data_IF_727076174410
#
_entry.id   IF_727076174410
#
_cell.length_a   1.000
_cell.length_b   1.000
_cell.length_c   1.000
_cell.angle_alpha   90.00
_cell.angle_beta   90.00
_cell.angle_gamma   90.00
#
_symmetry.space_group_name_H-M   'P 1'
#
loop_
_entity.id
_entity.type
_entity.pdbx_description
1 polymer ?
#
# COMPACT_ATOMS: atom_id res chain seq x y z
N UNK A 1 -16.83 -1.50 -3.39
CA UNK A 1 -15.49 -1.56 -2.61
C UNK A 1 -14.38 -0.75 -3.36
N UNK A 2 -14.05 0.17 -2.76
CA UNK A 2 -13.52 0.85 -3.06
C UNK A 2 -11.32 0.23 -3.04
N UNK A 3 -10.97 -0.24 -3.54
CA UNK A 3 -9.44 -0.61 -3.51
C UNK A 3 -8.53 0.51 -2.74
N UNK A 4 -8.91 1.71 -3.32
CA UNK A 4 -8.26 2.96 -3.21
C UNK A 4 -8.34 3.25 -1.54
N UNK A 5 -9.60 3.61 -1.14
CA UNK A 5 -9.91 3.95 0.02
C UNK A 5 -9.31 2.91 1.29
N UNK A 6 -9.03 1.69 0.81
CA UNK A 6 -9.30 0.37 1.57
C UNK A 6 -7.80 0.31 1.76
N UNK A 7 -6.95 0.92 0.38
CA UNK A 7 -5.40 1.19 0.69
C UNK A 7 -5.05 1.77 1.75
N UNK A 8 -5.63 3.27 1.07
CA UNK A 8 -5.45 4.69 2.35
C UNK A 8 -5.56 4.25 3.50
N UNK A 9 -6.92 3.69 3.76
CA UNK A 9 -7.24 3.22 5.87
C UNK A 9 -5.95 2.21 6.00
N UNK A 10 -5.52 1.43 5.03
CA UNK A 10 -4.48 0.39 5.63
C UNK A 10 -3.33 1.49 5.96
N UNK A 11 -2.71 2.10 5.10
CA UNK A 11 -1.61 2.74 5.31
C UNK A 11 -1.70 3.81 6.03
N UNK A 12 -2.53 4.64 6.38
CA UNK A 12 -2.42 5.43 7.71
C UNK A 12 -2.53 4.43 9.01
N UNK A 13 -3.49 3.44 8.93
CA UNK A 13 -3.26 2.33 9.75
C UNK A 13 -1.76 1.93 10.18
N UNK A 14 -1.64 1.45 9.13
CA UNK A 14 -0.21 0.20 9.30
C UNK A 14 1.07 1.38 9.75
N UNK A 15 0.86 2.45 9.04
CA UNK A 15 2.27 3.72 9.40
C UNK A 15 1.82 4.59 10.33
N UNK A 16 0.82 4.71 11.18
CA UNK A 16 -0.01 5.37 12.19
C UNK A 16 0.52 7.22 12.15
N UNK A 17 -0.60 6.90 10.62
CA UNK A 17 -0.42 8.15 9.94
C UNK A 17 -0.93 9.55 10.54
N UNK A 18 -2.43 9.14 11.42
CA UNK A 18 -3.10 9.33 12.53
C UNK A 18 -4.17 10.38 11.31
N UNK A 19 -4.54 10.08 10.15
CA UNK A 19 -5.49 10.26 9.48
C UNK A 19 -5.48 11.01 8.24
N UNK A 20 -3.89 11.22 7.98
CA UNK A 20 -2.95 12.05 7.13
C UNK A 20 -3.04 11.14 5.89
N UNK A 21 -2.68 9.94 6.06
CA UNK A 21 -2.92 8.73 4.67
C UNK A 21 -3.96 9.04 3.80
N UNK A 22 -5.13 9.19 4.85
CA UNK A 22 -6.68 9.66 4.04
C UNK A 22 -6.76 10.37 3.03
N UNK A 23 -6.24 11.29 2.59
CA UNK A 23 -5.82 12.85 1.96
C UNK A 23 -5.06 12.54 1.23
N UNK A 24 -4.52 11.41 1.07
CA UNK A 24 -3.29 11.03 -0.28
C UNK A 24 -4.43 10.46 -1.68
N UNK A 25 -3.83 11.15 -2.58
CA UNK A 25 -4.04 10.76 -4.09
C UNK A 25 -3.05 9.74 -4.89
N UNK A 26 -3.51 9.17 -5.64
CA UNK A 26 -3.01 8.43 -6.17
C UNK A 26 -1.67 8.94 -6.97
N UNK A 27 -1.33 9.79 -7.42
CA UNK A 27 -0.04 11.17 -7.36
C UNK A 27 0.84 10.49 -6.28
N UNK A 28 0.35 10.09 -5.25
CA UNK A 28 1.31 10.73 -3.70
C UNK A 28 2.40 9.57 -4.27
N UNK A 29 3.35 10.29 -4.13
CA UNK A 29 5.24 9.51 -3.55
C UNK A 29 5.11 8.55 -2.32
N UNK A 30 4.81 7.54 -2.19
CA UNK A 30 5.03 6.80 -1.19
C UNK A 30 6.59 6.80 -0.36
N UNK A 31 7.29 5.78 -1.56
CA UNK A 31 8.90 5.79 -1.21
C UNK A 31 9.22 7.05 -1.16
N UNK A 32 10.33 7.67 -0.21
CA UNK A 32 11.39 8.50 -0.22
C UNK A 32 10.49 9.82 0.34
N UNK A 33 8.94 10.09 0.01
CA UNK A 33 8.62 11.15 0.57
C UNK A 33 7.23 10.58 2.13
N UNK A 34 7.41 9.55 2.75
CA UNK A 34 6.74 9.41 3.88
C UNK A 34 7.98 8.76 4.49
N UNK A 35 8.80 9.22 5.82
CA UNK A 35 9.83 8.56 6.40
C UNK A 35 9.08 7.71 7.42
N UNK A 36 8.08 7.85 7.50
CA UNK A 36 7.16 6.35 8.12
C UNK A 36 7.55 5.11 7.08
N UNK A 37 7.88 5.33 5.87
CA UNK A 37 7.64 3.67 5.16
C UNK A 37 9.17 3.45 4.72
N UNK A 38 9.57 2.87 5.76
CA UNK A 38 10.85 2.54 5.66
C UNK A 38 11.01 0.80 5.24
N UNK A 39 12.29 0.36 5.14
CA UNK A 39 11.80 -1.16 4.64
C UNK A 39 11.45 -2.63 5.97
N UNK A 40 11.45 -1.76 7.08
CA UNK A 40 10.57 -2.99 7.98
C UNK A 40 8.95 -2.44 7.59
N UNK A 41 8.47 -1.21 7.63
CA UNK A 41 6.87 -0.77 7.30
C UNK A 41 6.49 -1.70 5.93
N UNK A 42 7.61 -1.35 5.00
CA UNK A 42 6.98 -2.06 3.88
C UNK A 42 6.29 -3.58 3.87
N UNK A 43 7.26 -4.26 4.66
CA UNK A 43 6.71 -5.56 4.67
C UNK A 43 5.66 -5.63 5.94
N UNK A 44 5.18 -4.93 6.86
CA UNK A 44 3.92 -4.81 7.60
C UNK A 44 2.60 -4.18 6.38
N UNK A 45 3.20 -3.12 5.92
CA UNK A 45 2.15 -2.95 4.92
C UNK A 45 2.06 -4.21 3.71
N UNK A 46 2.48 -4.77 3.17
CA UNK A 46 2.38 -6.37 2.36
C UNK A 46 1.40 -6.77 3.09
N UNK A 47 2.42 -7.48 4.45
CA UNK A 47 1.14 -8.49 5.26
C UNK A 47 -0.18 -7.96 5.65
N UNK A 48 -0.37 -6.66 5.94
CA UNK A 48 -1.82 -6.03 6.00
C UNK A 48 -2.51 -6.23 4.80
N UNK A 49 -1.85 -6.06 3.79
CA UNK A 49 -2.32 -5.89 2.07
C UNK A 49 -2.97 -7.55 2.24
N UNK A 50 -2.31 -8.04 2.57
CA UNK A 50 -2.26 -9.91 2.15
C UNK A 50 -3.93 -10.35 2.92
N UNK A 51 -3.85 -9.86 4.24
CA UNK A 51 -4.73 -10.04 5.51
C UNK A 51 -5.85 -9.70 5.18
N UNK A 52 -5.62 -8.52 4.52
CA UNK A 52 -6.92 -7.44 4.20
C UNK A 52 -7.79 -7.85 2.63
N UNK A 53 -7.44 -8.23 1.87
CA UNK A 53 -7.73 -8.87 0.53
C UNK A 53 -8.12 -9.86 0.48
N UNK A 54 -6.86 -10.66 1.42
CA UNK A 54 -7.10 -12.44 1.25
C UNK A 54 -6.11 -12.42 -0.03
N UNK A 55 -5.03 -12.08 -0.80
CA UNK A 55 -4.37 -12.20 -1.81
C UNK A 55 -2.94 -12.81 -1.16
N UNK A 56 -2.13 -13.65 -1.68
CA UNK A 56 -0.80 -13.56 -1.57
C UNK A 56 0.33 -12.48 -2.93
N UNK A 57 0.73 -11.94 -1.97
CA UNK A 57 1.94 -11.23 -2.50
C UNK A 57 2.95 -12.08 -2.96
N UNK A 58 3.71 -12.00 -4.56
CA UNK A 58 4.79 -12.97 -4.67
C UNK A 58 5.99 -11.75 -4.27
N UNK A 59 7.28 -12.31 -3.78
CA UNK A 59 7.94 -11.64 -3.63
C UNK A 59 9.22 -10.91 -4.82
N UNK A 60 9.12 -11.60 -5.72
CA UNK A 60 9.38 -11.31 -6.92
C UNK A 60 8.86 -10.26 -7.22
N UNK A 61 7.16 -9.70 -6.66
CA UNK A 61 6.41 -8.75 -7.35
C UNK A 61 6.58 -7.40 -6.34
N UNK A 62 7.12 -7.76 -5.51
CA UNK A 62 7.86 -6.57 -4.33
C UNK A 62 9.51 -6.16 -4.63
N UNK A 63 8.41 -5.08 -5.74
CA UNK A 63 9.72 -4.37 -6.02
C UNK A 63 9.65 -2.29 -5.54
N UNK A 64 10.51 -1.84 -5.70
CA UNK A 64 10.33 -0.13 -5.21
C UNK A 64 9.56 0.98 -6.40
N UNK A 65 9.15 0.24 -7.10
CA UNK A 65 8.07 0.95 -8.14
C UNK A 65 7.26 0.36 -8.06
N UNK A 66 6.48 -0.84 -7.62
CA UNK A 66 4.90 -0.96 -6.79
C UNK A 66 4.35 -0.58 -5.69
N UNK A 67 5.53 -0.15 -4.85
CA UNK A 67 5.36 0.96 -3.88
C UNK A 67 5.64 2.59 -4.15
N UNK A 68 5.86 2.87 -5.10
CA UNK A 68 6.57 4.07 -5.83
C UNK A 68 5.38 5.50 -5.29
N UNK A 69 4.26 4.94 -5.59
CA UNK A 69 2.98 5.75 -5.32
C UNK A 69 1.54 5.38 -5.09
N UNK A 70 0.63 5.65 -4.50
CA UNK A 70 -0.82 5.36 -3.79
C UNK A 70 -1.05 4.41 -4.93
N UNK A 71 -1.33 5.11 -6.15
CA UNK A 71 -1.65 4.09 -7.45
C UNK A 71 -1.26 3.20 -8.16
N UNK A 72 0.55 3.55 -7.92
CA UNK A 72 1.06 1.77 -7.92
C UNK A 72 0.67 1.27 -6.78
N UNK A 73 0.15 1.06 -5.80
CA UNK A 73 -0.43 0.17 -4.88
C UNK A 73 -1.55 -0.44 -5.20
N UNK A 74 -2.25 0.79 -5.40
CA UNK A 74 -3.97 0.25 -5.88
C UNK A 74 -4.25 -1.10 -7.30
N UNK A 75 -3.34 -0.55 -8.09
CA UNK A 75 -3.01 -0.73 -9.33
C UNK A 75 -2.37 -2.37 -9.20
N UNK A 76 -1.63 -2.58 -8.06
CA UNK A 76 -1.26 -3.60 -7.63
C UNK A 76 -2.09 -4.61 -7.12
N UNK A 77 -2.90 -4.01 -5.94
CA UNK A 77 -3.77 -5.01 -5.13
C UNK A 77 -4.76 -5.56 -6.10
N UNK A 78 -5.24 -4.41 -7.11
CA UNK A 78 -6.34 -4.25 -8.21
C UNK A 78 -6.09 -5.45 -9.01
N UNK A 79 -5.11 -6.10 -9.26
CA UNK A 79 -4.37 -7.10 -9.91
C UNK A 79 -4.40 -7.88 -9.58
N UNK A 80 -3.79 -8.42 -8.21
CA UNK A 80 -4.01 -9.37 -7.62
C UNK A 80 -5.06 -10.11 -7.21
N UNK A 81 -6.08 -9.25 -6.96
CA UNK A 81 -7.31 -9.05 -6.38
C UNK A 81 -8.47 -9.78 -7.45
N UNK A 82 -7.80 -9.33 -8.52
CA UNK A 82 -8.64 -9.72 -10.11
C UNK A 82 -8.58 -10.75 -10.06
N UNK A 83 -7.18 -11.81 -9.81
CA UNK A 83 -7.13 -13.42 -9.76
C UNK A 83 -7.80 -14.64 -8.94
#
# INVERSE_FOLDING_TARGET
MNIQEEILSLLDETLSLNGRGLSFDADTALLGNLPELDSMAVLAVIHAIEERFGIAVPDDEIDGSSFATVGSVVEFVSRLSAH
#
